data_IF_646096112145
#
_entry.id   IF_646096112145
#
_cell.length_a   1.000
_cell.length_b   1.000
_cell.length_c   1.000
_cell.angle_alpha   90.00
_cell.angle_beta   90.00
_cell.angle_gamma   90.00
#
_symmetry.space_group_name_H-M   'P 1'
#
loop_
_entity.id
_entity.type
_entity.pdbx_description
1 polymer ?
#
# COMPACT_ATOMS: atom_id res chain seq x y z
N UNK A 1 9.38 -7.41 15.87
CA UNK A 1 8.56 -6.66 14.51
C UNK A 1 9.39 -7.04 13.25
N UNK A 2 9.17 -7.08 12.13
CA UNK A 2 9.17 -7.01 10.75
C UNK A 2 9.33 -5.45 11.12
N UNK A 3 10.87 -5.13 9.80
CA UNK A 3 10.95 -3.46 9.70
C UNK A 3 10.12 -2.92 7.95
N UNK A 4 9.73 -2.05 8.19
CA UNK A 4 9.34 -1.48 7.24
C UNK A 4 9.62 -0.26 6.88
N UNK A 5 9.92 0.24 5.42
CA UNK A 5 10.25 1.50 4.87
C UNK A 5 8.96 1.94 4.36
N UNK A 6 8.32 3.34 5.22
CA UNK A 6 7.40 3.67 5.43
C UNK A 6 7.96 5.68 4.65
N UNK A 7 7.29 6.30 3.71
CA UNK A 7 7.76 7.06 2.97
C UNK A 7 6.59 8.38 2.77
N UNK A 8 6.20 9.53 2.83
CA UNK A 8 5.17 10.05 2.01
C UNK A 8 6.12 11.12 1.49
N UNK A 9 5.82 11.01 0.28
CA UNK A 9 6.15 11.88 -1.05
C UNK A 9 5.11 13.48 -0.61
N UNK A 10 5.70 14.36 -0.44
CA UNK A 10 4.59 15.46 -0.51
C UNK A 10 4.14 16.39 -1.49
N UNK A 11 5.45 16.39 -2.42
CA UNK A 11 5.58 17.22 -3.55
C UNK A 11 4.22 16.31 -4.69
N UNK A 12 4.73 15.31 -4.59
CA UNK A 12 3.64 14.49 -5.57
C UNK A 12 2.66 13.48 -4.42
N UNK A 13 2.68 13.86 -3.74
CA UNK A 13 1.03 13.15 -2.75
C UNK A 13 1.31 11.83 -2.86
N UNK A 14 2.56 11.21 -2.57
CA UNK A 14 2.68 9.46 -2.85
C UNK A 14 2.91 8.90 -1.82
N UNK A 15 2.54 8.10 -1.07
CA UNK A 15 2.29 7.35 -0.13
C UNK A 15 3.40 5.67 -0.53
N UNK A 16 3.89 5.12 0.22
CA UNK A 16 4.73 4.08 -0.13
C UNK A 16 5.37 3.75 1.43
N UNK A 17 4.97 2.45 1.52
CA UNK A 17 4.73 1.42 2.24
C UNK A 17 5.72 -0.05 1.93
N UNK A 18 7.03 -0.76 2.53
CA UNK A 18 7.01 -1.79 1.59
C UNK A 18 7.87 -2.97 3.14
N UNK A 19 7.70 -3.86 3.48
CA UNK A 19 8.08 -4.85 3.92
C UNK A 19 10.26 -5.25 3.54
N UNK A 20 11.21 -4.41 4.62
CA UNK A 20 12.11 -4.11 4.19
C UNK A 20 13.20 -5.45 4.20
N UNK A 21 12.75 -6.17 4.54
CA UNK A 21 13.02 -7.09 4.95
C UNK A 21 12.28 -8.39 4.07
N UNK A 22 11.99 -8.15 2.64
CA UNK A 22 11.57 -8.89 1.75
C UNK A 22 11.72 -8.37 0.78
N UNK A 23 11.99 -9.28 -0.80
CA UNK A 23 12.71 -8.58 -2.23
C UNK A 23 11.01 -8.70 -2.74
N UNK A 24 11.41 -7.56 -3.62
CA UNK A 24 10.25 -7.19 -4.42
C UNK A 24 10.33 -8.37 -5.76
N UNK A 25 9.91 -9.16 -6.28
CA UNK A 25 9.80 -10.14 -7.60
C UNK A 25 8.90 -9.65 -8.47
N UNK A 26 7.62 -8.59 -8.34
CA UNK A 26 6.79 -7.78 -9.10
C UNK A 26 6.48 -7.06 -8.21
N UNK A 27 6.18 -5.61 -9.62
CA UNK A 27 5.14 -4.22 -8.99
C UNK A 27 4.01 -4.93 -9.49
N UNK A 28 2.71 -4.81 -9.48
CA UNK A 28 1.59 -4.89 -10.10
C UNK A 28 1.02 -3.22 -10.07
N UNK A 29 0.50 -2.80 -11.36
CA UNK A 29 -0.29 -1.39 -11.21
C UNK A 29 -1.78 -1.92 -11.05
N UNK A 30 -2.62 -2.01 -9.91
CA UNK A 30 -3.71 -2.83 -9.80
C UNK A 30 -4.29 -1.94 -10.57
N UNK A 31 -4.40 -0.42 -9.62
CA UNK A 31 -5.30 0.47 -10.47
C UNK A 31 -4.29 1.91 -10.89
N UNK A 32 -4.70 3.09 -11.52
CA UNK A 32 -4.20 4.17 -11.76
C UNK A 32 -3.51 4.85 -10.35
N UNK A 33 -3.60 4.51 -9.74
CA UNK A 33 -3.87 4.73 -7.95
C UNK A 33 -2.86 4.49 -7.26
N UNK A 34 -2.65 2.76 -7.45
CA UNK A 34 -2.16 1.82 -7.17
C UNK A 34 -1.51 0.76 -7.38
N UNK A 35 -0.02 0.75 -7.06
CA UNK A 35 0.85 0.14 -7.14
C UNK A 35 1.15 -1.02 -6.19
N UNK A 36 1.15 -2.18 -6.04
CA UNK A 36 1.48 -3.53 -5.16
C UNK A 36 3.07 -4.03 -5.66
N UNK A 37 3.68 -4.22 -4.33
CA UNK A 37 4.73 -5.13 -4.20
C UNK A 37 4.63 -6.11 -4.18
N UNK A 38 5.17 -7.24 -4.62
CA UNK A 38 4.91 -8.97 -4.42
C UNK A 38 5.97 -9.62 -4.31
N UNK A 39 6.24 -10.40 -3.13
CA UNK A 39 7.13 -11.28 -3.14
C UNK A 39 7.29 -12.52 -4.02
N UNK A 40 7.89 -13.17 -4.58
CA UNK A 40 8.09 -15.27 -5.42
C UNK A 40 6.93 -15.51 -4.96
N UNK A 41 6.18 -15.52 -4.10
CA UNK A 41 5.13 -16.66 -3.87
C UNK A 41 3.60 -15.60 -4.19
N UNK A 42 3.38 -14.59 -4.14
CA UNK A 42 2.52 -13.57 -4.59
C UNK A 42 2.18 -13.12 -3.48
N UNK A 43 2.43 -12.79 -2.14
CA UNK A 43 2.32 -11.89 -1.02
C UNK A 43 2.76 -10.26 -1.46
N UNK A 44 1.29 -9.76 -0.87
CA UNK A 44 1.50 -8.22 -0.92
C UNK A 44 2.72 -8.06 -0.04
N UNK A 45 3.63 -7.11 0.05
CA UNK A 45 5.12 -6.94 0.89
C UNK A 45 4.78 -5.36 0.84
N UNK A 46 4.39 -4.48 -0.25
CA UNK A 46 4.53 -3.23 -0.34
C UNK A 46 3.64 -3.16 -1.16
N UNK A 47 2.80 -1.30 -0.54
CA UNK A 47 2.20 -0.27 -1.63
C UNK A 47 2.68 0.86 -1.49
N UNK A 48 2.31 1.09 -3.12
CA UNK A 48 2.13 2.82 -3.74
C UNK A 48 1.05 3.48 -3.71
N UNK A 49 0.66 4.25 -3.10
CA UNK A 49 -0.90 4.91 -3.46
C UNK A 49 -0.59 6.28 -3.80
N UNK A 50 -0.75 6.86 -4.84
CA UNK A 50 -0.93 7.98 -5.55
C UNK A 50 -1.95 9.01 -5.09
N UNK A 51 -1.59 10.15 -5.46
CA UNK A 51 -3.10 10.90 -4.80
C UNK A 51 -3.15 10.45 -3.02
N UNK A 52 -2.21 10.39 -2.42
CA UNK A 52 -3.08 9.54 -0.76
C UNK A 52 -3.48 10.10 -0.10
N UNK A 53 -3.27 11.74 -0.22
CA UNK A 53 -4.22 12.39 0.91
C UNK A 53 -5.65 12.88 0.76
N UNK A 54 -6.07 12.25 -0.71
CA UNK A 54 -7.33 12.30 -1.58
C UNK A 54 -7.72 10.96 -0.99
N UNK A 55 -7.06 10.02 -1.48
CA UNK A 55 -7.53 8.85 -1.87
C UNK A 55 -7.78 7.85 -0.82
N UNK A 56 -7.15 8.35 0.26
CA UNK A 56 -7.16 7.90 2.06
C UNK A 56 -7.83 8.81 2.32
N UNK A 57 -8.20 9.95 2.48
CA UNK A 57 -8.93 11.28 3.00
C UNK A 57 -10.26 10.85 2.36
N UNK A 58 -10.87 10.03 1.49
CA UNK A 58 -12.33 9.73 1.29
C UNK A 58 -12.62 8.38 2.15
N UNK A 59 -12.02 7.82 2.81
CA UNK A 59 -12.50 6.54 3.56
C UNK A 59 -12.21 7.10 5.08
N UNK A 60 -11.47 7.53 5.14
CA UNK A 60 -11.15 8.36 6.64
C UNK A 60 -10.15 10.07 6.47
N UNK A 61 -11.40 10.67 7.20
CA UNK A 61 -10.77 12.53 7.17
C UNK A 61 -9.75 12.78 7.87
N UNK A 62 -9.48 11.49 9.12
CA UNK A 62 -8.25 12.16 9.76
C UNK A 62 -7.00 11.48 9.42
N UNK A 63 -7.09 11.05 7.72
CA UNK A 63 -6.02 10.83 6.99
C UNK A 63 -5.73 11.60 5.70
N UNK A 64 -5.23 12.85 6.45
CA UNK A 64 -4.88 14.27 5.98
C UNK A 64 -3.35 14.27 5.53
N UNK A 65 -3.00 15.16 4.33
CA UNK A 65 -1.74 15.86 3.70
C UNK A 65 -0.54 15.90 4.78
N UNK A 66 -1.64 16.40 5.96
CA UNK A 66 -0.58 16.87 7.15
C UNK A 66 -0.52 16.06 8.10
N UNK A 67 -1.52 14.75 8.69
CA UNK A 67 -1.17 13.67 9.11
C UNK A 67 -0.37 12.67 8.29
N UNK A 68 -0.36 12.29 7.05
CA UNK A 68 0.92 11.93 5.99
C UNK A 68 2.35 12.55 6.13
N UNK A 69 2.28 13.41 6.05
CA UNK A 69 3.99 14.53 6.25
C UNK A 69 4.09 14.21 7.86
N UNK A 70 3.47 13.70 9.00
CA UNK A 70 4.15 13.32 9.75
C UNK A 70 4.16 12.03 10.52
N UNK A 71 4.02 11.18 9.38
CA UNK A 71 4.08 9.83 9.65
C UNK A 71 5.36 9.34 10.28
N UNK A 72 5.66 8.77 11.33
CA UNK A 72 7.12 7.84 11.73
C UNK A 72 7.16 6.55 11.54
N UNK A 73 6.42 6.24 11.03
CA UNK A 73 6.43 4.44 10.72
C UNK A 73 4.89 4.01 10.48
N UNK A 74 4.87 3.01 9.70
CA UNK A 74 3.77 2.29 8.92
C UNK A 74 3.89 0.73 8.65
N UNK A 75 2.55 -0.16 8.02
CA UNK A 75 3.29 -1.04 7.85
C UNK A 75 1.53 -1.87 7.13
N UNK A 76 1.88 -2.67 6.65
CA UNK A 76 0.75 -3.41 5.88
C UNK A 76 0.24 -4.99 6.64
N UNK A 77 -1.00 -5.11 6.85
CA UNK A 77 -1.31 -6.34 7.06
C UNK A 77 -2.38 -6.66 5.74
N UNK A 78 -2.12 -8.28 5.27
CA UNK A 78 -2.52 -8.64 4.48
C UNK A 78 -3.08 -9.78 4.44
N UNK A 79 -4.24 -9.97 4.08
CA UNK A 79 -4.97 -11.18 3.83
C UNK A 79 -5.13 -11.76 2.39
N UNK A 80 -4.92 -12.77 1.93
CA UNK A 80 -5.14 -13.74 0.78
C UNK A 80 -6.42 -14.44 1.11
N UNK A 81 -7.71 -14.32 0.04
CA UNK A 81 -8.57 -15.35 0.56
C UNK A 81 -9.72 -15.25 -0.75
N UNK A 82 -10.01 -16.40 -1.25
CA UNK A 82 -10.53 -16.52 -2.27
C UNK A 82 -9.99 -15.53 -3.67
N UNK A 83 -9.30 -15.38 -3.96
CA UNK A 83 -8.95 -14.84 -4.82
C UNK A 83 -8.59 -13.06 -5.06
N UNK A 84 -8.73 -12.63 -3.60
CA UNK A 84 -8.87 -11.34 -3.09
C UNK A 84 -8.02 -11.31 -1.76
N UNK A 85 -7.54 -10.04 -2.25
CA UNK A 85 -6.13 -9.33 -1.11
C UNK A 85 -7.18 -8.39 -0.53
N UNK A 86 -7.09 -8.58 0.53
CA UNK A 86 -7.28 -7.54 1.00
C UNK A 86 -5.96 -6.83 2.65
N UNK A 87 -5.99 -6.34 2.08
CA UNK A 87 -4.70 -4.88 2.58
C UNK A 87 -5.44 -4.25 3.91
N UNK A 88 -4.84 -3.90 4.81
CA UNK A 88 -5.29 -2.82 6.06
C UNK A 88 -3.47 -2.14 6.10
N UNK A 89 -3.52 -0.87 5.52
CA UNK A 89 -2.44 0.55 6.22
C UNK A 89 -2.42 0.28 7.55
N UNK A 90 -1.58 0.28 8.41
CA UNK A 90 -1.03 0.80 9.45
C UNK A 90 -0.46 1.79 9.66
N UNK A 91 -0.96 3.21 9.91
CA UNK A 91 -0.14 4.42 9.70
C UNK A 91 0.33 5.02 11.28
N UNK A 92 1.38 5.49 11.76
CA UNK A 92 1.87 5.72 12.81
C UNK A 92 2.37 7.17 12.61
N UNK A 93 2.00 8.25 13.60
CA UNK A 93 2.67 9.38 13.89
C UNK A 93 2.88 9.88 14.90
N UNK A 94 3.27 10.78 15.61
CA UNK A 94 3.59 10.97 16.97
C UNK A 94 2.44 10.64 17.96
N UNK A 95 1.15 11.30 17.48
CA UNK A 95 0.34 11.76 18.55
C UNK A 95 -1.10 10.30 18.33
N UNK A 96 -0.55 9.50 17.27
CA UNK A 96 -1.77 9.03 16.61
C UNK A 96 -1.71 7.96 15.52
N UNK A 97 -2.22 6.59 16.05
CA UNK A 97 -2.33 5.21 14.86
C UNK A 97 -3.45 5.36 14.49
N UNK A 98 -3.21 4.81 12.90
CA UNK A 98 -4.92 4.83 12.43
C UNK A 98 -4.54 3.36 11.47
N UNK A 99 -4.86 3.02 10.94
CA UNK A 99 -5.74 1.27 10.60
C UNK A 99 -6.47 1.73 9.59
N UNK A 100 -6.16 1.54 8.43
CA UNK A 100 -7.42 1.81 7.36
C UNK A 100 -7.14 0.66 6.25
N UNK A 101 -8.40 0.33 6.09
CA UNK A 101 -8.95 -1.07 5.08
C UNK A 101 -8.59 -0.15 3.73
N UNK A 102 -7.76 -0.72 2.77
CA UNK A 102 -8.20 -0.87 1.14
C UNK A 102 -9.46 -1.46 0.65
N UNK A 103 -10.18 -0.85 -0.35
CA UNK A 103 -10.97 -1.62 -1.40
C UNK A 103 -10.38 -3.00 -1.36
N UNK A 104 -11.30 -4.31 -1.12
CA UNK A 104 -10.94 -5.57 -1.80
C UNK A 104 -10.19 -5.36 -3.40
N UNK A 105 -9.36 -5.69 -3.17
CA UNK A 105 -8.21 -6.04 -4.87
C UNK A 105 -8.40 -7.37 -5.09
N UNK A 106 -9.40 -7.55 -6.26
CA UNK A 106 -9.21 -9.05 -7.30
C UNK A 106 -8.42 -9.02 -8.21
N UNK A 107 -8.17 -10.57 -7.65
CA UNK A 107 -6.74 -10.64 -8.64
C UNK A 107 -6.55 -11.28 -9.91
N UNK A 108 -8.06 -11.19 -9.98
CA UNK A 108 -8.52 -11.57 -11.56
C UNK A 108 -8.57 -9.91 -12.30
N UNK A 109 -8.66 -8.79 -11.87
CA UNK A 109 -8.37 -7.45 -12.51
C UNK A 109 -6.77 -7.25 -12.47
N UNK A 110 -6.25 -7.95 -12.14
CA UNK A 110 -4.76 -7.88 -12.53
C UNK A 110 -4.46 -8.48 -13.55
N UNK A 111 -3.09 -8.07 -14.32
CA UNK A 111 -2.77 -8.61 -15.76
C UNK A 111 -1.39 -8.54 -14.97
N UNK A 112 -0.46 -9.43 -15.18
CA UNK A 112 1.03 -9.16 -14.92
C UNK A 112 1.74 -8.92 -16.37
N UNK A 113 2.32 -8.15 -15.79
CA UNK A 113 3.43 -7.50 -17.42
C UNK A 113 4.09 -8.45 -17.67
N UNK A 114 4.46 -9.84 -17.06
CA UNK A 114 5.52 -11.12 -17.74
C UNK A 114 4.74 -11.48 -18.95
N UNK A 115 3.30 -11.75 -18.33
CA UNK A 115 2.30 -12.05 -18.74
C UNK A 115 1.68 -11.75 -20.29
N UNK A 116 1.71 -10.09 -20.15
CA UNK A 116 1.26 -9.44 -21.39
C UNK A 116 1.94 -9.42 -22.41
N UNK A 117 2.92 -9.96 -22.63
CA UNK A 117 3.81 -10.04 -23.45
C UNK A 117 4.33 -11.69 -24.16
N UNK A 118 3.62 -12.15 -23.79
CA UNK A 118 3.63 -14.14 -24.12
C UNK A 118 2.68 -14.27 -25.32
#
# INVERSE_FOLDING_TARGET
>A
MEKYNTNYDVEDDVLYIQNAEKEVDESVEFSKDIILDLDKKGNVIGVEIFYASEFLGLFNKDIDKKFLQNLNDGYIEYKDFRNIWFIVLVLESKDKKISQALPPLQKSEYISPLLAFT
#
